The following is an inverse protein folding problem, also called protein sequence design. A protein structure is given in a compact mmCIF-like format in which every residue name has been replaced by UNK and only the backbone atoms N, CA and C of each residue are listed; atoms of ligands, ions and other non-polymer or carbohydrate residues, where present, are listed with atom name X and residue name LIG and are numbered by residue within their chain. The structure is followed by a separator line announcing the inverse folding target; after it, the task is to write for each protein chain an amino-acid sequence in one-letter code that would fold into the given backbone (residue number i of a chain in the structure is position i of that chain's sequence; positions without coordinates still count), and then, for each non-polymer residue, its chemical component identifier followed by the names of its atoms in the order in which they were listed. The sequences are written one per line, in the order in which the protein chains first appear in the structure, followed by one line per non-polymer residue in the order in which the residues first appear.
data_IF_565265952288
#
_entry.id   IF_565265952288
#
_cell.length_a   1.000
_cell.length_b   1.000
_cell.length_c   1.000
_cell.angle_alpha   90.00
_cell.angle_beta   90.00
_cell.angle_gamma   90.00
#
_symmetry.space_group_name_H-M   'P 1'
#
loop_
_entity.id
_entity.type
_entity.pdbx_description
1 polymer ?
#
# COMPACT_ATOMS: atom_id res chain seq x y z
N UNK A 1 -9.61 16.03 -11.04
CA UNK A 1 -8.84 14.91 -10.24
C UNK A 1 -7.46 14.80 -10.00
N UNK A 2 -7.07 16.08 -11.27
CA UNK A 2 -5.38 16.19 -11.33
C UNK A 2 -4.50 16.86 -10.06
N UNK A 3 -5.34 17.31 -8.87
CA UNK A 3 -4.27 17.53 -8.24
C UNK A 3 -3.90 16.26 -6.79
N UNK A 4 -4.99 15.31 -6.69
CA UNK A 4 -4.36 13.85 -5.70
C UNK A 4 -3.08 13.54 -5.93
N UNK A 5 -2.45 13.24 -6.77
CA UNK A 5 -1.25 12.60 -7.15
C UNK A 5 0.02 13.11 -7.71
N UNK A 6 0.03 14.61 -7.88
CA UNK A 6 0.41 15.65 -8.64
C UNK A 6 2.08 15.57 -8.26
N UNK A 7 2.00 15.66 -6.86
CA UNK A 7 3.41 15.86 -5.95
C UNK A 7 4.03 14.11 -5.84
N UNK A 8 3.20 13.45 -5.77
CA UNK A 8 3.52 11.98 -5.71
C UNK A 8 4.33 11.57 -6.93
N UNK A 9 3.35 12.23 -8.03
CA UNK A 9 3.42 11.33 -9.64
C UNK A 9 4.98 12.11 -9.93
N UNK A 10 5.51 13.76 -9.47
CA UNK A 10 6.52 14.58 -9.92
C UNK A 10 7.38 14.23 -9.18
N UNK A 11 7.72 13.84 -7.68
CA UNK A 11 8.60 12.75 -6.84
C UNK A 11 9.09 11.29 -7.79
N UNK A 12 7.98 10.67 -7.86
CA UNK A 12 8.20 9.56 -8.84
C UNK A 12 9.22 9.82 -10.15
N UNK A 13 9.00 10.54 -11.01
CA UNK A 13 9.56 11.14 -11.72
C UNK A 13 10.94 10.92 -11.86
N UNK A 14 11.16 11.94 -10.88
CA UNK A 14 12.52 12.50 -10.60
C UNK A 14 12.98 11.14 -10.08
N UNK A 15 12.62 10.45 -8.91
CA UNK A 15 12.84 9.33 -9.08
C UNK A 15 13.48 8.33 -9.59
N UNK A 16 12.85 8.01 -10.80
CA UNK A 16 13.08 7.37 -11.93
C UNK A 16 13.97 8.09 -12.67
N UNK A 17 14.22 8.90 -12.50
CA UNK A 17 15.39 9.86 -13.51
C UNK A 17 16.93 9.48 -12.71
N UNK A 18 16.76 9.70 -11.38
CA UNK A 18 17.97 8.97 -10.61
C UNK A 18 18.23 7.98 -10.63
N UNK A 19 17.12 6.89 -10.52
CA UNK A 19 17.58 5.18 -10.76
C UNK A 19 18.02 4.75 -12.14
N UNK A 20 17.75 5.66 -13.11
CA UNK A 20 18.08 5.44 -14.75
C UNK A 20 19.65 6.16 -14.36
N UNK A 21 19.76 6.74 -13.85
CA UNK A 21 21.54 7.41 -13.80
C UNK A 21 22.46 6.53 -12.97
N UNK A 22 21.45 6.02 -12.34
CA UNK A 22 22.23 5.03 -11.03
C UNK A 22 22.33 3.69 -11.75
N UNK A 23 22.18 3.58 -12.60
CA UNK A 23 22.06 2.02 -12.95
C UNK A 23 23.84 1.59 -13.67
N UNK A 24 24.39 0.89 -13.56
CA UNK A 24 25.68 0.77 -13.85
C UNK A 24 25.93 0.15 -15.26
N UNK A 25 27.26 0.51 -15.78
CA UNK A 25 27.81 0.20 -17.16
C UNK A 25 26.72 -1.10 -17.63
N UNK A 26 27.16 -2.14 -17.48
CA UNK A 26 26.16 -3.27 -18.01
C UNK A 26 25.02 -3.45 -17.26
N UNK A 27 24.40 -2.67 -17.11
CA UNK A 27 22.62 -2.56 -17.31
C UNK A 27 22.27 -2.38 -18.33
N UNK A 28 21.40 -3.78 -18.95
CA UNK A 28 20.92 -3.88 -19.94
C UNK A 28 19.79 -2.99 -20.10
N UNK A 29 19.47 -2.31 -19.38
CA UNK A 29 18.14 -0.84 -19.17
C UNK A 29 19.09 0.31 -19.02
N UNK A 30 20.29 0.96 -19.38
CA UNK A 30 21.44 1.55 -18.83
C UNK A 30 20.89 3.10 -19.65
N UNK A 31 20.88 2.28 -21.07
CA UNK A 31 20.58 3.74 -22.31
C UNK A 31 19.14 4.06 -22.25
N UNK A 32 18.24 2.80 -22.00
CA UNK A 32 16.78 2.81 -21.85
C UNK A 32 16.13 4.19 -21.93
N UNK A 33 15.03 4.41 -22.62
CA UNK A 33 14.40 5.75 -21.72
C UNK A 33 13.41 5.46 -20.75
N UNK A 34 12.91 6.07 -20.11
CA UNK A 34 12.01 6.11 -18.82
C UNK A 34 10.66 6.16 -19.64
N UNK A 35 10.32 5.04 -18.73
CA UNK A 35 8.78 4.09 -19.29
C UNK A 35 7.81 4.44 -18.00
N UNK A 36 6.53 4.07 -18.25
CA UNK A 36 5.76 4.59 -17.27
C UNK A 36 5.74 3.59 -16.14
N UNK A 37 6.31 2.32 -16.15
CA UNK A 37 6.36 1.05 -15.29
C UNK A 37 7.92 1.82 -14.18
N UNK A 38 8.62 2.57 -14.91
CA UNK A 38 9.29 3.02 -13.74
C UNK A 38 9.29 4.18 -13.33
N UNK A 39 8.22 4.78 -13.80
CA UNK A 39 7.59 5.63 -12.42
C UNK A 39 6.82 4.92 -11.67
N UNK A 40 5.89 4.37 -12.14
CA UNK A 40 4.95 3.51 -11.29
C UNK A 40 5.44 2.50 -9.85
N UNK A 41 7.06 2.01 -10.28
CA UNK A 41 7.66 1.68 -9.51
C UNK A 41 8.56 2.38 -8.18
N UNK A 42 8.64 3.62 -8.72
CA UNK A 42 8.72 4.67 -7.84
C UNK A 42 7.88 5.36 -6.53
N UNK A 43 6.31 4.47 -6.85
CA UNK A 43 5.44 5.05 -6.18
C UNK A 43 5.16 4.23 -4.85
N UNK A 44 5.39 4.52 -3.71
CA UNK A 44 5.47 3.98 -2.15
C UNK A 44 4.16 3.80 -2.03
N UNK A 45 3.94 2.25 -1.06
CA UNK A 45 2.67 2.35 0.32
C UNK A 45 1.39 3.22 -0.05
N UNK A 46 2.53 4.45 0.88
CA UNK A 46 1.81 5.23 1.28
C UNK A 46 0.83 6.51 0.21
N UNK A 47 1.76 6.24 -0.91
CA UNK A 47 0.38 7.22 -2.05
C UNK A 47 -0.43 6.25 -2.74
N UNK A 48 -0.34 4.58 -2.60
CA UNK A 48 -1.59 4.12 -2.71
C UNK A 48 -2.38 4.21 -2.08
N UNK A 49 -2.16 4.27 -0.80
CA UNK A 49 -3.41 4.56 0.14
C UNK A 49 -4.38 5.89 0.56
N UNK A 50 -3.16 6.73 -0.02
CA UNK A 50 -3.53 8.28 0.08
C UNK A 50 -4.90 7.78 -1.80
N UNK A 51 -4.83 6.93 -2.40
CA UNK A 51 -5.92 7.21 -3.57
C UNK A 51 -6.92 6.18 -3.01
N UNK A 52 -7.54 5.75 -2.04
CA UNK A 52 -7.93 4.58 -1.26
C UNK A 52 -8.93 5.40 -0.67
N UNK A 53 -10.45 5.21 -0.51
CA UNK A 53 -11.43 5.72 -0.05
C UNK A 53 -11.17 6.47 1.48
N UNK A 54 -12.06 7.48 2.02
CA UNK A 54 -11.75 7.69 2.97
C UNK A 54 -13.10 8.05 4.10
N UNK A 55 -12.94 7.89 5.30
CA UNK A 55 -14.49 7.95 5.88
C UNK A 55 -15.40 9.35 6.30
N UNK A 56 -14.06 10.32 6.19
CA UNK A 56 -14.33 11.28 6.30
C UNK A 56 -14.92 12.11 5.34
N UNK A 57 -16.44 12.65 5.56
CA UNK A 57 -17.28 12.95 4.50
C UNK A 57 -17.25 14.30 4.02
N UNK A 58 -16.47 15.33 5.23
CA UNK A 58 -15.82 16.31 4.76
C UNK A 58 -14.41 16.63 4.58
N UNK A 59 -13.74 15.61 4.20
CA UNK A 59 -11.98 15.47 3.55
C UNK A 59 -12.89 16.40 2.33
N UNK A 60 -11.72 16.77 1.83
CA UNK A 60 -11.96 17.55 0.14
C UNK A 60 -11.95 16.71 -0.77
N UNK A 61 -11.13 15.70 -0.58
CA UNK A 61 -10.89 14.68 -1.39
C UNK A 61 -11.66 13.55 -1.69
N UNK A 62 -12.78 13.16 -0.49
CA UNK A 62 -13.64 12.33 -0.38
C UNK A 62 -14.42 11.75 -1.62
N UNK A 63 -14.89 12.97 -2.58
CA UNK A 63 -15.71 12.76 -3.66
C UNK A 63 -14.40 12.33 -4.64
N UNK A 64 -13.14 12.64 -4.87
CA UNK A 64 -12.69 12.18 -6.15
C UNK A 64 -12.06 10.79 -5.53
N UNK A 65 -12.12 10.61 -4.40
CA UNK A 65 -11.37 9.18 -3.79
C UNK A 65 -12.45 8.35 -4.13
N UNK A 66 -13.85 8.92 -3.90
CA UNK A 66 -14.95 8.02 -3.73
C UNK A 66 -15.30 7.31 -5.88
N UNK A 67 -14.68 7.88 -6.76
CA UNK A 67 -15.23 8.23 -7.91
C UNK A 67 -14.04 7.11 -8.15
N UNK A 68 -12.64 7.07 -7.66
CA UNK A 68 -11.62 6.86 -8.29
C UNK A 68 -11.73 5.20 -7.76
N UNK A 69 -12.40 5.04 -6.64
CA UNK A 69 -12.53 4.17 -6.15
C UNK A 69 -13.69 3.13 -7.26
N UNK A 70 -15.02 3.37 -6.94
CA UNK A 70 -16.02 2.95 -8.48
C UNK A 70 -15.44 2.78 -9.56
N UNK A 71 -14.27 3.52 -9.96
CA UNK A 71 -14.13 3.37 -11.19
C UNK A 71 -13.22 2.57 -12.12
N UNK A 72 -12.16 2.46 -10.97
CA UNK A 72 -11.36 1.40 -11.11
C UNK A 72 -10.23 0.90 -9.90
N UNK A 73 -10.26 1.65 -8.79
CA UNK A 73 -9.43 0.62 -7.78
C UNK A 73 -10.47 -0.60 -7.10
N UNK A 74 -11.60 -0.63 -7.00
CA UNK A 74 -12.14 -1.88 -6.87
C UNK A 74 -12.02 -3.33 -7.77
N UNK A 75 -11.75 -3.11 -8.68
CA UNK A 75 -11.29 -4.51 -9.92
C UNK A 75 -9.76 -4.64 -9.42
N UNK A 76 -9.27 -3.78 -8.01
CA UNK A 76 -8.07 -4.07 -7.73
C UNK A 76 -7.79 -5.56 -6.35
N UNK A 77 -9.11 -5.19 -6.26
CA UNK A 77 -9.91 -6.32 -4.82
C UNK A 77 -10.91 -7.16 -5.03
N UNK A 78 -10.91 -8.00 -5.99
CA UNK A 78 -12.02 -9.14 -6.49
C UNK A 78 -12.17 -9.93 -4.99
N UNK A 79 -11.21 -9.87 -4.19
CA UNK A 79 -11.44 -11.16 -2.95
C UNK A 79 -11.87 -10.12 -1.89
N UNK A 80 -12.64 -9.31 -1.94
CA UNK A 80 -13.68 -8.36 -1.11
C UNK A 80 -15.12 -7.66 -1.96
N UNK A 81 -15.81 -8.42 -1.64
CA UNK A 81 -17.41 -8.42 -2.64
C UNK A 81 -18.18 -7.81 -1.50
N UNK A 82 -17.98 -7.35 -0.34
CA UNK A 82 -19.00 -7.17 0.51
C UNK A 82 -19.55 -5.70 0.10
N UNK A 83 -20.36 -5.20 0.78
CA UNK A 83 -21.64 -3.70 0.05
C UNK A 83 -20.35 -2.85 1.20
N UNK A 84 -19.25 -2.60 2.19
CA UNK A 84 -18.37 -2.24 2.34
C UNK A 84 -17.50 -2.37 1.92
N UNK A 85 -16.83 -3.28 0.86
CA UNK A 85 -14.98 -2.98 0.59
C UNK A 85 -14.30 -2.26 0.20
N UNK A 86 -14.80 -0.81 0.01
CA UNK A 86 -14.22 0.41 0.40
C UNK A 86 -13.62 0.58 1.20
N UNK A 87 -14.24 0.96 2.46
CA UNK A 87 -13.65 1.17 4.04
C UNK A 87 -13.41 0.25 4.36
N UNK A 88 -13.67 -1.06 4.65
CA UNK A 88 -12.67 -2.33 4.78
C UNK A 88 -11.65 -2.42 4.19
N UNK A 89 -10.80 -2.12 2.85
CA UNK A 89 -9.59 -1.91 2.11
C UNK A 89 -9.00 -0.84 2.57
N UNK A 90 -9.53 0.38 2.76
CA UNK A 90 -8.85 2.00 2.90
C UNK A 90 -8.62 1.14 4.19
N UNK A 91 -9.54 1.22 5.19
CA UNK A 91 -9.41 0.94 6.55
C UNK A 91 -8.08 0.31 7.06
N UNK A 92 -7.71 -0.85 6.83
CA UNK A 92 -6.62 -2.08 6.60
C UNK A 92 -5.69 -1.37 6.30
N UNK A 93 -5.80 -1.01 4.68
CA UNK A 93 -4.23 -0.17 4.35
C UNK A 93 -4.16 1.12 5.12
N UNK A 94 -4.56 2.07 5.71
CA UNK A 94 -4.60 3.66 6.19
C UNK A 94 -3.92 2.57 8.19
N UNK A 95 -4.35 1.52 8.68
CA UNK A 95 -4.25 0.73 9.92
C UNK A 95 -2.15 0.41 9.48
N UNK A 96 -2.58 -0.47 8.45
CA UNK A 96 -0.56 -0.79 8.03
C UNK A 96 0.03 0.42 8.00
N UNK A 97 -0.33 1.37 6.98
CA UNK A 97 0.43 2.47 7.04
C UNK A 97 1.15 3.28 8.11
N UNK A 98 -0.42 3.12 8.98
CA UNK A 98 0.59 3.78 10.48
C UNK A 98 1.38 2.85 11.12
N UNK A 99 1.39 1.83 10.92
CA UNK A 99 2.34 1.13 11.72
C UNK A 99 3.92 0.84 10.88
N UNK A 100 3.79 1.04 10.15
CA UNK A 100 4.72 1.31 8.76
C UNK A 100 5.55 2.25 8.78
N UNK A 101 4.99 3.47 9.47
CA UNK A 101 5.35 4.92 9.10
C UNK A 101 6.19 4.68 10.98
N UNK A 102 5.30 4.20 11.85
CA UNK A 102 5.89 3.84 13.27
C UNK A 102 7.48 3.21 13.43
N UNK A 103 6.93 1.72 12.56
CA UNK A 103 8.63 1.36 12.60
C UNK A 103 9.64 1.70 11.48
N UNK A 104 9.15 2.77 10.69
CA UNK A 104 10.64 3.69 10.21
C UNK A 104 10.98 4.88 10.94
N UNK A 105 10.40 5.32 12.10
CA UNK A 105 10.35 6.47 12.64
C UNK A 105 10.34 6.00 14.26
N UNK A 106 11.40 4.61 14.11
CA UNK A 106 12.15 3.67 15.53
C UNK A 106 11.00 4.59 16.50
N UNK A 107 9.61 3.98 16.69
CA UNK A 107 8.48 4.53 17.92
C UNK A 107 8.31 3.43 18.00
N UNK A 108 8.13 3.27 19.71
CA UNK A 108 7.92 2.01 20.62
C UNK A 108 6.37 1.52 20.13
N UNK A 109 6.74 -0.04 19.71
CA UNK A 109 5.44 -0.92 19.57
C UNK A 109 5.01 -1.41 20.78
N UNK A 110 5.13 -1.36 21.99
CA UNK A 110 4.58 -2.03 22.81
C UNK A 110 3.30 -2.20 22.80
N UNK A 111 2.27 -0.76 22.37
CA UNK A 111 0.88 -0.47 22.74
C UNK A 111 0.04 -0.86 21.40
N UNK A 112 1.52 -1.53 20.32
CA UNK A 112 0.21 -2.17 19.38
C UNK A 112 0.10 -3.11 19.01
N UNK A 113 -0.89 -3.91 18.95
CA UNK A 113 -1.54 -5.22 18.64
C UNK A 113 -1.01 -5.57 17.30
N UNK A 114 -0.36 -6.35 17.19
CA UNK A 114 0.86 -6.71 16.43
C UNK A 114 -0.35 -7.43 15.47
N UNK A 115 -0.62 -8.61 16.49
CA UNK A 115 -1.78 -9.52 15.69
C UNK A 115 -2.88 -8.90 15.27
N UNK A 116 -3.32 -7.88 15.35
CA UNK A 116 -4.13 -7.21 14.59
C UNK A 116 -4.00 -6.53 13.34
N UNK A 117 -2.86 -6.09 13.47
CA UNK A 117 -2.14 -5.55 12.22
C UNK A 117 -1.41 -6.67 11.30
N UNK A 118 -0.85 -7.48 11.86
CA UNK A 118 -0.84 -8.58 10.70
C UNK A 118 -2.17 -9.48 10.57
N UNK A 119 -3.14 -9.55 11.02
CA UNK A 119 -4.46 -9.89 10.31
C UNK A 119 -5.33 -9.08 9.45
N UNK A 120 -4.67 -7.70 9.46
CA UNK A 120 -5.07 -6.71 8.05
C UNK A 120 -4.27 -6.65 6.99
N UNK A 121 -3.03 -6.97 7.56
CA UNK A 121 -2.44 -7.49 5.88
C UNK A 121 -2.48 -8.81 5.54
N UNK A 122 -2.78 -10.12 5.90
CA UNK A 122 -3.48 -11.13 5.43
C UNK A 122 -4.29 -10.90 5.00
N UNK A 123 -5.68 -10.56 5.16
CA UNK A 123 -6.56 -9.78 4.85
C UNK A 123 -6.66 -8.74 3.58
N UNK A 124 -5.70 -8.01 3.55
CA UNK A 124 -5.56 -6.77 2.83
C UNK A 124 -4.75 -7.83 1.35
N UNK A 125 -3.99 -8.56 1.98
CA UNK A 125 -3.35 -9.95 0.63
C UNK A 125 -4.57 -10.17 -0.36
N UNK A 126 -5.46 -11.11 0.88
CA UNK A 126 -7.00 -11.56 0.61
C UNK A 126 -7.52 -10.82 -0.54
N UNK A 127 -7.93 -9.79 -0.26
CA UNK A 127 -8.50 -8.70 -1.44
C UNK A 127 -8.09 -8.61 -2.61
N UNK A 128 -6.89 -8.73 -2.42
CA UNK A 128 -6.35 -8.58 -3.74
C UNK A 128 -6.63 -10.10 -4.47
N UNK A 129 -6.18 -11.04 -3.75
CA UNK A 129 -6.15 -12.37 -4.78
C UNK A 129 -6.53 -13.89 -3.38
N UNK A 130 -7.11 -14.15 -3.24
CA UNK A 130 -7.39 -15.14 -2.25
C UNK A 130 -6.54 -16.28 -2.33
N UNK A 131 -6.02 -16.65 -3.10
CA UNK A 131 -4.76 -18.05 -3.14
C UNK A 131 -3.32 -17.28 -2.66
N UNK A 132 -3.37 -15.65 -2.99
CA UNK A 132 -2.15 -15.36 -2.24
C UNK A 132 -2.18 -15.11 -0.58
N UNK A 133 -3.20 -14.78 -0.26
CA UNK A 133 -3.55 -14.99 1.56
C UNK A 133 -3.00 -15.91 2.28
N UNK A 134 -3.09 -17.24 1.33
CA UNK A 134 -2.78 -19.01 2.17
C UNK A 134 -1.47 -18.91 2.15
N UNK A 135 -1.02 -18.43 0.75
CA UNK A 135 0.91 -18.64 1.19
C UNK A 135 1.23 -17.56 2.18
N UNK A 136 0.97 -16.28 1.95
CA UNK A 136 1.43 -15.19 2.66
C UNK A 136 1.29 -15.46 4.07
N UNK A 137 0.22 -16.15 4.59
CA UNK A 137 -0.09 -16.34 5.79
C UNK A 137 1.01 -17.42 5.95
N UNK A 138 0.79 -18.48 5.48
CA UNK A 138 1.70 -19.67 5.80
C UNK A 138 3.65 -19.30 5.77
N UNK A 139 4.28 -18.17 4.76
CA UNK A 139 5.32 -18.06 5.45
C UNK A 139 5.75 -16.90 6.28
N UNK A 140 4.27 -16.18 6.73
CA UNK A 140 4.58 -15.42 7.38
C UNK A 140 5.05 -15.71 9.20
N UNK A 141 5.96 -15.72 9.59
CA UNK A 141 6.50 -15.55 11.15
C UNK A 141 6.05 -15.04 12.18
N UNK A 142 4.99 -13.85 11.99
CA UNK A 142 4.50 -12.81 12.91
C UNK A 142 4.15 -13.71 14.04
N UNK A 143 2.86 -15.17 13.70
CA UNK A 143 1.76 -15.33 14.65
C UNK A 143 2.94 -16.24 15.55
N UNK A 144 4.04 -16.77 15.37
CA UNK A 144 4.98 -17.98 15.99
C UNK A 144 5.73 -16.80 17.01
N UNK A 145 6.26 -15.98 16.88
CA UNK A 145 6.69 -14.93 17.35
C UNK A 145 5.82 -14.39 18.33
N UNK A 146 4.27 -14.20 18.28
CA UNK A 146 3.57 -13.54 19.24
C UNK A 146 3.38 -14.94 20.16
N UNK A 147 3.32 -15.87 19.95
CA UNK A 147 3.16 -16.93 20.98
C UNK A 147 4.10 -17.17 21.74
N UNK A 148 5.17 -16.62 21.78
CA UNK A 148 6.41 -16.88 22.19
C UNK A 148 6.19 -15.79 23.52
N UNK A 149 5.48 -14.90 23.25
CA UNK A 149 5.08 -13.56 24.05
C UNK A 149 5.51 -13.94 25.60
N UNK A 150 6.00 -13.78 26.38
CA UNK A 150 6.19 -13.71 27.96
C UNK A 150 4.56 -13.37 28.88
N UNK A 151 4.32 -14.04 29.85
CA UNK A 151 3.22 -13.93 30.60
C UNK A 151 3.07 -12.45 31.44
#
# INVERSE_FOLDING_TARGET
MNTLTATSRKTAEANAVRARAARPSGHPRKHSPITHDDVLAQLTFGVFVRLLPVGDAADKTYRARRVLWEQALIHAFPGEDGDNADDVVAGRAHRLLALRNRVAHMEPLLAVNAKARHRDAVRLVGAINPALQGWFAGVSRVREVERERPA
#
